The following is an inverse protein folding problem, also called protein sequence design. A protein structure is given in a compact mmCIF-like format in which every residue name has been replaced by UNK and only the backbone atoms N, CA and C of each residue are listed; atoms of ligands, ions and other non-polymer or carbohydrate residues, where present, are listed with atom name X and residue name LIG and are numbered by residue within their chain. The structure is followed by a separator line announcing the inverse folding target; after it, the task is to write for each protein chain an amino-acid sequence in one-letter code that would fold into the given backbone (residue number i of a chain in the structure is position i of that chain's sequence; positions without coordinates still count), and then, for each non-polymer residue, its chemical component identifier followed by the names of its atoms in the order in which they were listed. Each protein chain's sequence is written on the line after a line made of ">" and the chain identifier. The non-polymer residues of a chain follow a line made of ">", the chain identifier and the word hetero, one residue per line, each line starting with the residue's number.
data_IF_703911027022
#
_entry.id   IF_703911027022
#
_cell.length_a   1.000
_cell.length_b   1.000
_cell.length_c   1.000
_cell.angle_alpha   90.00
_cell.angle_beta   90.00
_cell.angle_gamma   90.00
#
_symmetry.space_group_name_H-M   'P 1'
#
loop_
_entity.id
_entity.type
_entity.pdbx_description
1 polymer ?
#
# COMPACT_ATOMS: atom_id res chain seq x y z
N UNK A 1 -20.97 -94.84 10.70
CA UNK A 1 -21.71 -93.76 9.17
C UNK A 1 -21.74 -92.18 9.77
N UNK A 2 -20.82 -91.54 9.35
CA UNK A 2 -20.51 -89.82 9.48
C UNK A 2 -21.60 -88.98 8.93
N UNK A 3 -21.71 -88.52 9.80
CA UNK A 3 -22.95 -87.08 9.46
C UNK A 3 -21.75 -85.72 8.52
N UNK A 4 -22.72 -85.85 7.11
CA UNK A 4 -22.10 -84.84 6.30
C UNK A 4 -22.62 -83.36 6.89
N UNK A 5 -21.18 -82.39 7.07
CA UNK A 5 -21.42 -80.66 7.20
C UNK A 5 -21.81 -80.27 6.28
N UNK A 6 -23.03 -79.30 6.13
CA UNK A 6 -23.59 -78.67 4.65
C UNK A 6 -22.53 -77.38 5.30
N UNK A 7 -22.30 -76.81 3.90
CA UNK A 7 -21.80 -75.33 3.66
C UNK A 7 -22.30 -74.53 4.28
N UNK A 8 -21.98 -73.27 4.66
CA UNK A 8 -22.61 -72.17 4.94
C UNK A 8 -22.48 -71.05 3.72
N UNK A 9 -23.78 -70.84 3.26
CA UNK A 9 -23.55 -70.03 2.48
C UNK A 9 -23.21 -68.47 2.63
N UNK A 10 -22.07 -68.46 1.82
CA UNK A 10 -21.68 -66.70 2.50
C UNK A 10 -22.35 -65.62 1.78
N UNK A 11 -22.93 -64.73 2.69
CA UNK A 11 -23.59 -63.78 2.47
C UNK A 11 -22.96 -62.38 1.71
N UNK A 12 -24.11 -62.05 0.25
CA UNK A 12 -23.34 -61.38 -0.50
C UNK A 12 -22.65 -60.03 0.58
N UNK A 13 -21.43 -59.47 -0.02
CA UNK A 13 -21.14 -58.21 0.36
C UNK A 13 -21.93 -56.98 -0.02
N UNK A 14 -22.53 -56.10 0.94
CA UNK A 14 -23.08 -55.26 1.07
C UNK A 14 -22.33 -54.37 -0.69
N UNK A 15 -23.63 -53.45 -0.95
CA UNK A 15 -22.61 -52.67 -1.88
C UNK A 15 -22.27 -51.18 -0.70
N UNK A 16 -20.67 -50.82 -1.49
CA UNK A 16 -20.58 -49.44 -0.63
C UNK A 16 -20.82 -48.52 -0.80
N UNK A 17 -21.21 -47.86 0.21
CA UNK A 17 -22.04 -46.24 -0.21
C UNK A 17 -21.76 -45.70 -1.31
N UNK A 18 -23.13 -45.32 -1.76
CA UNK A 18 -22.91 -44.27 -2.90
C UNK A 18 -22.21 -43.07 -2.68
N UNK A 19 -21.17 -42.72 -3.41
CA UNK A 19 -20.40 -41.24 -3.06
C UNK A 19 -21.97 -40.74 -4.14
N UNK A 20 -21.86 -39.77 -3.27
CA UNK A 20 -22.77 -38.44 -3.62
C UNK A 20 -22.14 -37.34 -4.08
N UNK A 21 -22.06 -37.10 -5.66
CA UNK A 21 -21.58 -35.75 -6.07
C UNK A 21 -22.44 -34.52 -5.91
N UNK A 22 -22.32 -33.61 -5.73
CA UNK A 22 -22.62 -32.26 -5.91
C UNK A 22 -22.61 -31.79 -7.03
N UNK A 23 -23.81 -32.32 -8.17
CA UNK A 23 -23.51 -31.30 -9.55
C UNK A 23 -24.31 -30.16 -9.12
N UNK A 24 -23.53 -29.03 -9.67
CA UNK A 24 -24.19 -27.58 -9.50
C UNK A 24 -24.62 -27.64 -10.92
N UNK A 25 -25.87 -27.23 -10.76
CA UNK A 25 -27.02 -27.50 -10.94
C UNK A 25 -26.71 -25.55 -11.95
N UNK A 26 -26.03 -24.59 -11.65
CA UNK A 26 -25.87 -23.68 -12.02
C UNK A 26 -24.51 -23.04 -11.68
N UNK A 27 -24.14 -21.98 -12.43
CA UNK A 27 -22.50 -21.64 -12.66
C UNK A 27 -22.18 -20.47 -11.59
N UNK A 28 -23.53 -20.57 -10.40
CA UNK A 28 -22.72 -19.45 -9.67
C UNK A 28 -21.83 -19.89 -8.69
N UNK A 29 -21.05 -20.73 -8.26
CA UNK A 29 -19.91 -21.65 -7.79
C UNK A 29 -18.38 -21.47 -8.29
N UNK A 30 -18.78 -20.59 -9.68
CA UNK A 30 -17.53 -20.34 -10.62
C UNK A 30 -17.38 -19.54 -9.83
N UNK A 31 -15.62 -19.17 -9.84
CA UNK A 31 -15.25 -17.81 -9.26
C UNK A 31 -14.80 -17.14 -9.83
N UNK A 32 -15.08 -17.00 -11.34
CA UNK A 32 -15.61 -15.85 -12.46
C UNK A 32 -16.55 -15.25 -12.39
N UNK A 33 -17.92 -15.55 -11.92
CA UNK A 33 -19.30 -15.04 -11.83
C UNK A 33 -18.85 -13.94 -10.49
N UNK A 34 -18.62 -14.57 -9.25
CA UNK A 34 -18.01 -13.51 -8.09
C UNK A 34 -17.70 -12.10 -8.38
N UNK A 35 -16.73 -12.14 -9.61
CA UNK A 35 -16.24 -10.88 -10.11
C UNK A 35 -16.98 -9.98 -10.76
N UNK A 36 -17.95 -10.92 -11.94
CA UNK A 36 -18.82 -10.17 -12.24
C UNK A 36 -19.53 -9.81 -11.81
N UNK A 37 -20.58 -10.39 -10.37
CA UNK A 37 -21.50 -9.53 -9.47
C UNK A 37 -20.75 -8.35 -8.56
N UNK A 38 -19.69 -8.69 -8.47
CA UNK A 38 -18.96 -7.59 -7.68
C UNK A 38 -18.48 -6.06 -8.85
N UNK A 39 -18.56 -6.68 -10.47
CA UNK A 39 -18.39 -5.59 -10.76
C UNK A 39 -19.80 -4.64 -11.17
N UNK A 40 -20.91 -5.34 -11.56
CA UNK A 40 -22.50 -5.15 -11.53
C UNK A 40 -22.90 -4.29 -10.02
N UNK A 41 -22.52 -4.61 -9.01
CA UNK A 41 -22.73 -4.31 -7.19
C UNK A 41 -21.94 -2.77 -7.42
N UNK A 42 -21.09 -2.57 -8.26
CA UNK A 42 -20.14 -0.85 -8.04
C UNK A 42 -20.83 -0.38 -8.95
N UNK A 43 -21.08 -0.57 -10.47
CA UNK A 43 -21.67 0.00 -11.55
C UNK A 43 -23.47 0.14 -11.07
N UNK A 44 -24.06 -0.22 -10.08
CA UNK A 44 -25.33 0.27 -9.49
C UNK A 44 -25.34 0.92 -8.83
N UNK A 45 -24.00 1.09 -7.49
CA UNK A 45 -23.55 1.80 -6.44
C UNK A 45 -23.53 2.95 -7.01
N UNK A 46 -22.67 2.91 -7.66
CA UNK A 46 -21.94 4.21 -8.60
C UNK A 46 -23.31 4.79 -9.33
N UNK A 47 -23.56 4.43 -9.78
CA UNK A 47 -25.27 4.94 -10.45
C UNK A 47 -25.60 5.96 -9.54
N UNK A 48 -25.78 5.04 -8.64
CA UNK A 48 -26.74 6.21 -7.33
C UNK A 48 -25.97 6.83 -6.89
N UNK A 49 -24.59 7.24 -6.98
CA UNK A 49 -24.20 8.14 -6.30
C UNK A 49 -23.85 9.24 -6.58
N UNK A 50 -23.66 8.87 -7.92
CA UNK A 50 -23.65 9.87 -8.92
C UNK A 50 -25.10 11.00 -9.21
N UNK A 51 -26.13 9.99 -9.20
CA UNK A 51 -27.60 11.02 -9.42
C UNK A 51 -27.67 11.30 -7.36
N UNK A 52 -27.10 11.15 -6.87
CA UNK A 52 -27.19 11.89 -5.49
C UNK A 52 -25.82 13.05 -5.50
N UNK A 53 -25.21 13.17 -6.53
CA UNK A 53 -24.03 14.48 -6.60
C UNK A 53 -22.66 14.03 -5.84
N UNK A 54 -22.95 12.44 -5.08
CA UNK A 54 -21.62 12.34 -4.50
C UNK A 54 -20.39 12.27 -5.21
N UNK A 55 -19.30 12.29 -4.92
CA UNK A 55 -18.04 12.32 -5.73
C UNK A 55 -17.28 10.53 -5.58
N UNK A 56 -18.05 10.09 -4.47
CA UNK A 56 -16.83 8.86 -4.02
C UNK A 56 -17.55 7.82 -5.28
N UNK A 57 -16.22 7.09 -5.30
CA UNK A 57 -16.96 6.23 -6.04
C UNK A 57 -16.20 4.89 -5.58
N UNK A 58 -17.08 3.76 -6.24
CA UNK A 58 -16.71 2.06 -5.56
C UNK A 58 -15.97 1.46 -6.97
N UNK A 59 -15.15 0.47 -6.18
CA UNK A 59 -14.31 -0.29 -7.67
C UNK A 59 -14.00 -1.20 -7.06
N UNK A 60 -14.63 -2.81 -7.57
CA UNK A 60 -14.46 -3.86 -7.03
C UNK A 60 -12.43 -4.75 -7.07
N UNK A 61 -12.34 -4.18 -8.02
CA UNK A 61 -10.83 -4.60 -8.35
C UNK A 61 -9.85 -4.37 -7.46
N UNK A 62 -8.52 -5.00 -6.91
CA UNK A 62 -7.87 -4.68 -6.25
C UNK A 62 -6.81 -3.10 -6.52
N UNK A 63 -6.26 -2.46 -5.31
CA UNK A 63 -5.50 -1.19 -5.96
C UNK A 63 -4.55 -1.30 -6.77
N UNK A 64 -4.02 -2.62 -6.98
CA UNK A 64 -3.49 -2.83 -8.54
C UNK A 64 -4.27 -2.88 -9.36
N UNK A 65 -5.09 -3.40 -9.30
CA UNK A 65 -5.99 -3.13 -10.69
C UNK A 65 -6.23 -1.93 -11.39
N UNK A 66 -6.36 -1.24 -10.42
CA UNK A 66 -7.11 0.34 -10.12
C UNK A 66 -5.42 1.05 -10.63
N UNK A 67 -4.46 0.40 -10.68
CA UNK A 67 -3.08 1.71 -10.72
C UNK A 67 -2.91 2.06 -9.75
N UNK A 68 -3.60 2.15 -8.74
CA UNK A 68 -3.62 2.57 -7.16
C UNK A 68 -2.75 2.28 -6.48
N UNK A 69 -1.64 3.69 -6.22
CA UNK A 69 -0.09 2.71 -5.76
C UNK A 69 -0.56 3.31 -4.31
N UNK A 70 -1.60 2.51 -3.52
CA UNK A 70 -1.78 2.56 -2.16
C UNK A 70 -1.51 1.27 -1.51
N UNK A 71 -0.93 1.23 -0.20
CA UNK A 71 -1.00 0.08 0.63
C UNK A 71 -2.18 -0.14 1.30
N UNK A 72 -2.87 -1.44 1.10
CA UNK A 72 -4.14 -1.50 1.65
C UNK A 72 -3.83 -1.86 3.09
N UNK A 73 -5.11 -1.82 4.06
CA UNK A 73 -4.99 -1.69 5.60
C UNK A 73 -5.58 -3.32 5.57
N UNK A 74 -4.67 -3.86 6.90
CA UNK A 74 -5.28 -5.17 6.76
C UNK A 74 -6.52 -4.89 7.82
N UNK A 75 -7.88 -6.29 7.18
CA UNK A 75 -8.97 -6.72 7.61
C UNK A 75 -8.57 -6.92 9.24
N UNK A 76 -9.52 -6.13 10.38
CA UNK A 76 -9.43 -6.41 11.81
C UNK A 76 -10.23 -7.39 12.56
N UNK A 77 -11.23 -7.21 11.07
CA UNK A 77 -12.21 -8.63 12.19
C UNK A 77 -12.87 -7.92 13.43
N UNK A 78 -13.97 -8.50 13.90
CA UNK A 78 -15.01 -8.42 14.87
C UNK A 78 -14.38 -7.96 16.06
N UNK A 79 -13.86 -8.68 16.71
CA UNK A 79 -13.24 -8.65 17.63
C UNK A 79 -12.12 -7.67 18.14
N UNK A 80 -11.06 -7.78 17.11
CA UNK A 80 -9.90 -6.67 17.27
C UNK A 80 -10.63 -5.31 16.82
N UNK A 81 -11.74 -4.84 16.18
CA UNK A 81 -12.18 -3.56 16.04
C UNK A 81 -13.01 -3.60 17.44
N UNK A 82 -13.94 -4.13 18.19
CA UNK A 82 -14.52 -4.16 19.61
C UNK A 82 -13.05 -3.81 20.65
N UNK A 83 -12.30 -4.00 20.81
CA UNK A 83 -11.53 -4.08 21.37
C UNK A 83 -10.47 -2.33 21.14
N UNK A 84 -10.50 -1.91 20.01
CA UNK A 84 -10.04 -0.56 19.40
C UNK A 84 -11.11 0.36 19.42
N UNK A 85 -12.67 0.00 19.43
CA UNK A 85 -13.62 1.07 20.22
C UNK A 85 -13.43 0.91 21.31
N UNK A 86 -13.46 0.26 22.49
CA UNK A 86 -13.25 0.22 23.75
C UNK A 86 -11.67 0.92 24.56
N UNK A 87 -10.89 1.55 23.69
CA UNK A 87 -9.38 2.25 23.51
C UNK A 87 -8.22 1.44 23.95
N UNK A 88 -8.94 -0.08 23.30
CA UNK A 88 -7.78 -1.51 23.63
C UNK A 88 -6.57 -1.11 21.88
N UNK A 89 -5.75 -1.13 22.82
CA UNK A 89 -4.63 -1.02 20.99
C UNK A 89 -4.12 -2.46 20.79
N UNK A 90 -4.59 -2.37 19.43
CA UNK A 90 -4.30 -4.23 18.69
C UNK A 90 -3.22 -4.10 18.12
N UNK A 91 -2.48 -5.16 17.90
CA UNK A 91 -1.48 -5.38 16.72
C UNK A 91 -1.78 -4.84 15.66
N UNK A 92 -2.92 -5.14 15.24
CA UNK A 92 -3.45 -5.28 13.44
C UNK A 92 -3.63 -3.62 13.76
N UNK A 93 -4.98 -3.22 14.68
CA UNK A 93 -4.73 -1.44 14.71
C UNK A 93 -3.07 -0.54 14.79
N UNK A 94 -2.56 -1.25 15.15
CA UNK A 94 -1.16 -0.44 15.58
C UNK A 94 -0.45 -0.49 14.02
N UNK A 95 -0.36 -1.76 13.17
CA UNK A 95 -0.22 -2.01 11.49
C UNK A 95 -1.21 -0.93 10.84
N UNK A 96 -2.17 -0.83 10.87
CA UNK A 96 -3.65 0.10 10.38
C UNK A 96 -3.17 1.26 10.25
N UNK A 97 -2.37 1.84 11.64
CA UNK A 97 -2.47 3.13 11.56
C UNK A 97 -1.01 3.68 11.29
N UNK A 98 -0.28 3.04 11.27
CA UNK A 98 1.01 2.52 10.46
C UNK A 98 1.02 3.08 8.98
N UNK A 99 0.02 1.95 8.86
CA UNK A 99 0.06 2.13 7.03
C UNK A 99 -0.79 3.11 6.16
N UNK A 100 -1.83 3.96 7.33
CA UNK A 100 -2.64 5.48 7.42
C UNK A 100 -1.34 6.75 7.27
N UNK A 101 -0.50 6.27 8.66
CA UNK A 101 0.19 7.34 8.60
C UNK A 101 1.56 7.58 7.26
N UNK A 102 1.67 6.31 7.10
CA UNK A 102 2.73 6.08 5.52
C UNK A 102 1.76 6.60 4.23
N UNK A 103 0.60 6.09 4.08
CA UNK A 103 -0.17 6.37 2.94
C UNK A 103 -0.57 8.00 2.81
N UNK A 104 -0.57 8.73 4.25
CA UNK A 104 -0.81 10.28 4.09
C UNK A 104 0.62 10.92 3.82
N UNK A 105 1.62 10.20 4.18
CA UNK A 105 2.64 11.18 4.10
C UNK A 105 3.54 10.90 2.19
N UNK A 106 2.88 9.72 1.87
CA UNK A 106 3.00 9.50 0.48
C UNK A 106 2.18 10.67 0.00
N UNK A 107 0.80 10.99 -0.47
CA UNK A 107 -0.51 11.70 -1.01
C UNK A 107 0.34 13.04 -0.27
N UNK A 108 0.68 13.68 0.63
CA UNK A 108 1.35 14.71 1.11
C UNK A 108 2.41 15.10 0.02
N UNK A 109 3.71 14.26 0.41
CA UNK A 109 4.83 14.29 -1.20
C UNK A 109 4.30 14.60 -2.00
N UNK A 110 3.40 13.55 -2.48
CA UNK A 110 3.03 13.73 -4.55
C UNK A 110 2.62 15.00 -4.53
N UNK A 111 1.54 15.77 -3.36
CA UNK A 111 1.12 16.74 -3.54
C UNK A 111 1.91 17.97 -3.69
N UNK A 112 3.22 18.19 -3.20
CA UNK A 112 3.67 19.01 -2.79
C UNK A 112 4.76 18.89 -3.98
N UNK A 113 5.28 18.28 -4.92
CA UNK A 113 6.47 18.13 -5.35
C UNK A 113 5.47 18.04 -6.65
N UNK A 114 4.20 17.63 -6.83
CA UNK A 114 3.34 17.96 -8.10
C UNK A 114 3.70 19.18 -8.23
N UNK A 115 3.16 20.19 -7.69
CA UNK A 115 3.07 21.73 -7.49
C UNK A 115 4.17 22.60 -7.36
N UNK A 116 5.23 21.89 -7.13
CA UNK A 116 6.67 22.61 -6.97
C UNK A 116 7.29 22.27 -8.56
N UNK A 117 7.21 21.43 -9.41
CA UNK A 117 6.92 20.74 -10.52
C UNK A 117 6.60 21.86 -11.28
N UNK A 118 5.31 22.23 -11.01
CA UNK A 118 4.64 22.99 -11.90
C UNK A 118 5.09 24.10 -11.96
N UNK A 119 5.59 24.60 -10.49
CA UNK A 119 5.81 26.00 -10.63
C UNK A 119 7.00 26.42 -10.51
N UNK A 120 8.61 25.83 -10.76
CA UNK A 120 9.60 25.24 -11.41
C UNK A 120 9.62 25.45 -12.87
N UNK A 121 8.48 24.73 -13.77
CA UNK A 121 8.45 24.68 -14.62
C UNK A 121 7.86 25.86 -15.64
N UNK A 122 7.00 26.78 -15.18
CA UNK A 122 6.60 27.82 -15.04
C UNK A 122 7.50 28.73 -15.16
N UNK A 123 8.58 28.97 -14.08
CA UNK A 123 9.63 29.61 -13.88
C UNK A 123 10.52 29.65 -15.11
N UNK A 124 10.62 28.72 -15.16
CA UNK A 124 12.10 28.50 -16.00
C UNK A 124 11.83 28.85 -17.41
N UNK A 125 10.53 28.84 -17.88
CA UNK A 125 10.14 28.86 -19.21
C UNK A 125 9.75 30.46 -19.15
N UNK A 126 9.88 31.33 -18.41
CA UNK A 126 9.58 32.78 -18.42
C UNK A 126 11.23 33.29 -18.72
N UNK A 127 11.29 34.30 -19.87
CA UNK A 127 12.14 34.53 -20.18
C UNK A 127 13.74 35.20 -19.64
N UNK A 128 14.59 34.94 -19.85
CA UNK A 128 16.05 35.37 -19.46
C UNK A 128 16.24 36.91 -19.14
N UNK A 129 15.43 37.86 -19.08
CA UNK A 129 16.22 38.85 -18.60
C UNK A 129 16.25 39.55 -17.83
N UNK A 130 17.78 38.94 -17.14
CA UNK A 130 18.77 39.67 -15.76
C UNK A 130 17.85 39.22 -14.55
N UNK A 131 17.44 38.04 -14.70
CA UNK A 131 17.14 37.74 -12.98
C UNK A 131 18.19 37.89 -12.69
N UNK A 132 18.60 38.07 -11.28
CA UNK A 132 19.29 37.49 -10.01
C UNK A 132 19.55 36.69 -9.86
N UNK A 133 20.67 35.94 -9.06
CA UNK A 133 20.80 34.23 -8.61
C UNK A 133 19.62 34.20 -7.83
N UNK A 134 19.63 32.83 -7.58
CA UNK A 134 18.28 32.76 -6.56
C UNK A 134 18.42 33.08 -5.02
N UNK A 135 19.94 32.80 -4.76
CA UNK A 135 20.73 33.39 -3.72
C UNK A 135 20.38 34.89 -3.37
N UNK A 136 20.65 35.61 -4.64
CA UNK A 136 20.52 36.94 -4.69
C UNK A 136 19.26 37.75 -4.34
N UNK A 137 18.19 36.91 -5.03
CA UNK A 137 16.48 37.12 -4.63
C UNK A 137 16.34 36.62 -2.98
N UNK A 138 16.65 35.32 -2.77
CA UNK A 138 16.80 35.31 -1.19
C UNK A 138 17.33 36.30 -0.26
N UNK A 139 18.09 37.04 -0.62
CA UNK A 139 18.71 38.17 0.16
C UNK A 139 17.90 39.46 0.22
N UNK A 140 17.72 39.90 -1.26
CA UNK A 140 16.69 40.70 -1.51
C UNK A 140 15.68 40.83 -0.38
N UNK A 141 14.71 39.34 -0.26
CA UNK A 141 13.65 39.52 0.15
C UNK A 141 13.67 39.38 1.67
N UNK A 142 14.72 38.67 2.33
CA UNK A 142 15.11 38.77 3.63
C UNK A 142 15.86 40.41 4.03
N UNK A 143 16.13 40.68 3.10
CA UNK A 143 16.59 42.65 3.41
C UNK A 143 15.60 43.66 3.82
N UNK A 144 14.49 43.36 3.15
CA UNK A 144 12.68 43.44 2.92
C UNK A 144 12.26 43.53 4.03
N UNK A 145 12.55 41.74 4.71
CA UNK A 145 11.06 41.39 5.71
C UNK A 145 11.90 42.10 7.27
N UNK A 146 12.76 42.93 7.44
CA UNK A 146 13.52 43.29 8.52
C UNK A 146 12.49 42.44 9.80
N UNK A 147 12.66 41.38 10.45
CA UNK A 147 12.23 41.27 11.59
C UNK A 147 12.43 42.01 13.21
N UNK A 148 10.84 42.52 13.68
CA UNK A 148 11.99 43.46 14.74
C UNK A 148 11.99 42.77 16.14
N UNK A 149 11.77 41.57 16.47
CA UNK A 149 11.77 40.81 17.63
C UNK A 149 13.29 39.80 17.57
N UNK A 150 13.88 39.73 18.65
CA UNK A 150 15.22 38.90 18.76
C UNK A 150 15.22 37.65 18.45
N UNK A 151 13.97 36.86 18.27
CA UNK A 151 13.56 35.60 18.06
C UNK A 151 12.85 35.53 16.61
N UNK A 152 12.75 36.70 16.10
CA UNK A 152 12.37 36.44 14.43
C UNK A 152 13.85 36.40 13.44
N UNK A 153 14.55 37.45 14.21
CA UNK A 153 15.95 37.83 13.56
C UNK A 153 16.87 36.11 13.91
N UNK A 154 16.75 35.77 14.62
CA UNK A 154 17.48 33.80 15.00
C UNK A 154 16.81 33.12 13.99
N UNK A 155 15.06 33.43 14.15
CA UNK A 155 14.87 31.94 12.97
C UNK A 155 15.14 32.49 11.65
N UNK A 156 15.05 34.01 11.31
CA UNK A 156 14.96 34.24 9.82
C UNK A 156 16.39 33.63 9.33
N UNK A 157 17.44 33.41 10.41
CA UNK A 157 19.17 33.53 10.30
C UNK A 157 19.37 31.94 9.39
N UNK A 158 18.45 31.35 10.79
CA UNK A 158 18.39 29.38 11.06
C UNK A 158 17.73 29.47 9.65
N UNK A 159 16.73 29.75 8.93
CA UNK A 159 15.95 29.26 7.55
C UNK A 159 16.91 30.05 6.61
N UNK A 160 17.60 31.26 6.23
CA UNK A 160 18.75 31.43 5.64
C UNK A 160 19.54 30.86 5.44
N UNK A 161 20.40 30.13 6.21
CA UNK A 161 21.06 28.79 6.33
C UNK A 161 20.78 27.69 5.62
N UNK A 162 19.84 27.74 6.51
CA UNK A 162 19.63 26.04 5.76
C UNK A 162 18.95 26.09 4.23
N UNK A 163 18.49 27.75 3.72
CA UNK A 163 18.07 27.31 2.36
C UNK A 163 19.14 27.51 1.65
N UNK A 164 20.84 28.20 2.14
CA UNK A 164 21.97 28.55 1.61
C UNK A 164 22.62 27.08 1.59
N UNK A 165 22.48 26.33 2.50
CA UNK A 165 23.37 25.03 2.96
C UNK A 165 22.11 23.90 1.70
N UNK A 166 20.86 24.15 1.35
CA UNK A 166 20.65 23.20 0.39
C UNK A 166 20.72 23.69 -1.01
N UNK A 167 20.84 24.93 -1.22
CA UNK A 167 21.04 25.80 -2.14
C UNK A 167 22.68 25.00 -3.32
N UNK A 168 23.28 25.36 -2.22
CA UNK A 168 25.34 25.05 -2.00
C UNK A 168 25.60 23.07 -2.46
N UNK A 169 24.77 22.55 -1.17
CA UNK A 169 24.87 21.21 -2.20
C UNK A 169 24.22 20.31 -2.70
N UNK A 170 23.53 21.50 -3.77
CA UNK A 170 22.88 21.07 -4.49
C UNK A 170 23.40 21.92 -5.99
N UNK A 171 23.93 22.25 -5.70
CA UNK A 171 24.66 23.71 -6.65
C UNK A 171 24.25 24.59 -7.62
N UNK A 172 22.88 24.95 -7.16
CA UNK A 172 21.59 25.62 -7.35
C UNK A 172 21.92 27.05 -7.24
N UNK A 173 22.04 27.73 -8.77
CA UNK A 173 22.29 29.06 -8.70
C UNK A 173 21.00 29.68 -9.49
N UNK A 174 20.62 29.03 -10.96
CA UNK A 174 19.59 29.25 -11.32
C UNK A 174 18.18 28.43 -10.97
N UNK A 175 17.45 29.93 -11.98
CA UNK A 175 16.10 28.85 -11.91
C UNK A 175 15.47 27.41 -12.53
N UNK A 176 16.68 27.53 -13.85
CA UNK A 176 16.68 26.12 -14.42
C UNK A 176 17.16 24.95 -13.84
N UNK A 177 18.53 24.95 -12.84
CA UNK A 177 18.91 24.45 -12.21
C UNK A 177 18.19 23.53 -11.02
N UNK A 178 16.87 24.87 -10.31
CA UNK A 178 16.07 24.40 -9.35
C UNK A 178 14.91 23.92 -10.17
N UNK A 179 14.56 23.80 -11.23
CA UNK A 179 13.59 23.20 -12.33
C UNK A 179 14.61 21.53 -12.20
N UNK A 180 15.26 21.23 -12.72
CA UNK A 180 16.42 20.31 -12.33
C UNK A 180 16.54 19.43 -11.93
N UNK A 181 16.47 19.84 -10.76
CA UNK A 181 16.88 19.26 -9.23
C UNK A 181 14.90 19.31 -8.92
N UNK A 182 13.98 19.95 -8.65
CA UNK A 182 12.44 19.89 -8.92
C UNK A 182 12.22 18.30 -9.67
N UNK A 183 12.50 18.11 -10.53
CA UNK A 183 12.35 17.06 -11.50
C UNK A 183 13.11 15.77 -11.36
N UNK A 184 14.40 15.94 -10.78
CA UNK A 184 15.06 14.78 -10.29
C UNK A 184 14.63 14.52 -9.28
N UNK A 185 14.12 15.32 -7.91
CA UNK A 185 13.13 14.08 -6.94
C UNK A 185 12.02 13.82 -7.28
N UNK A 186 11.08 14.79 -8.43
CA UNK A 186 9.59 14.33 -8.53
C UNK A 186 10.36 12.53 -9.18
N UNK A 187 11.25 12.15 -10.06
CA UNK A 187 11.81 11.05 -10.69
C UNK A 187 12.02 10.09 -9.42
N UNK A 188 12.71 11.04 -8.09
CA UNK A 188 13.67 9.65 -7.34
C UNK A 188 11.98 9.61 -6.17
N UNK A 189 11.07 10.36 -6.30
CA UNK A 189 9.48 10.16 -5.27
C UNK A 189 9.42 8.33 -6.16
N UNK A 190 8.59 8.92 -7.27
CA UNK A 190 8.21 7.64 -7.80
C UNK A 190 8.63 6.66 -8.09
N UNK A 191 10.12 6.66 -8.51
CA UNK A 191 10.76 5.55 -8.05
C UNK A 191 10.51 4.96 -6.64
N UNK A 192 11.13 5.50 -5.38
CA UNK A 192 10.75 5.25 -4.31
C UNK A 192 9.11 4.71 -4.14
N UNK A 193 8.43 5.67 -4.26
CA UNK A 193 7.00 4.61 -3.91
C UNK A 193 6.60 3.26 -4.94
N UNK A 194 7.30 3.63 -6.57
CA UNK A 194 7.18 2.13 -6.85
C UNK A 194 7.81 0.94 -6.25
N UNK A 195 8.76 1.46 -5.72
CA UNK A 195 9.99 0.02 -5.00
C UNK A 195 9.35 -0.14 -3.81
N UNK A 196 8.79 1.04 -2.88
CA UNK A 196 7.60 0.54 -1.63
C UNK A 196 6.44 -0.28 -2.09
N UNK A 197 5.59 -0.08 -3.47
CA UNK A 197 4.54 -0.61 -3.68
C UNK A 197 4.82 -2.43 -3.96
N UNK A 198 6.11 -2.31 -4.65
CA UNK A 198 6.54 -3.95 -5.22
C UNK A 198 7.08 -4.50 -3.80
N UNK A 199 7.65 -3.87 -2.91
CA UNK A 199 8.26 -4.63 -1.86
C UNK A 199 6.71 -5.08 -0.95
N UNK A 200 5.89 -4.47 -0.86
CA UNK A 200 4.69 -4.83 -0.02
C UNK A 200 3.74 -5.48 -1.02
N UNK A 201 4.01 -5.88 -2.34
CA UNK A 201 3.63 -7.03 -3.21
C UNK A 201 4.02 -8.46 -2.39
N UNK A 202 5.42 -8.57 -2.58
CA UNK A 202 6.42 -9.38 -2.35
C UNK A 202 6.03 -10.13 -0.93
N UNK A 203 5.86 -8.62 0.10
CA UNK A 203 5.24 -9.29 1.66
C UNK A 203 4.02 -9.92 1.59
N UNK A 204 3.17 -9.42 1.02
CA UNK A 204 2.06 -9.98 0.87
C UNK A 204 1.60 -11.47 0.50
N UNK A 205 2.50 -11.91 -0.94
CA UNK A 205 2.40 -13.14 -1.79
C UNK A 205 3.38 -13.68 -1.17
N UNK A 206 4.33 -13.68 0.17
CA UNK A 206 5.28 -14.36 1.02
C UNK A 206 4.53 -15.05 1.94
N UNK A 207 2.84 -13.80 2.66
CA UNK A 207 2.62 -13.88 3.68
C UNK A 207 1.60 -15.18 3.78
N UNK A 208 0.77 -15.14 2.33
CA UNK A 208 0.08 -16.03 1.59
C UNK A 208 0.77 -16.82 1.55
N UNK A 209 1.62 -17.71 1.19
CA UNK A 209 2.65 -18.70 1.76
C UNK A 209 2.43 -19.47 2.60
N UNK A 210 2.86 -18.17 3.82
CA UNK A 210 3.29 -18.51 4.98
C UNK A 210 2.20 -18.89 6.00
N UNK A 211 1.02 -18.61 5.63
CA UNK A 211 -0.18 -18.56 6.12
C UNK A 211 -0.72 -19.72 5.41
N UNK A 212 -0.84 -20.10 4.24
CA UNK A 212 -1.37 -21.76 3.67
C UNK A 212 -0.24 -22.51 3.97
N UNK A 213 1.00 -22.45 4.53
CA UNK A 213 2.24 -23.54 5.43
C UNK A 213 1.59 -23.65 6.65
N UNK A 214 0.85 -22.56 7.31
CA UNK A 214 0.75 -22.77 8.50
C UNK A 214 -0.59 -23.63 8.65
N UNK A 215 -1.82 -23.61 7.92
CA UNK A 215 -2.44 -24.50 7.68
C UNK A 215 -2.60 -25.28 7.16
N UNK A 216 -1.47 -25.91 6.31
CA UNK A 216 -1.17 -27.26 6.37
C UNK A 216 -0.58 -28.03 7.53
N UNK A 217 0.57 -27.24 8.14
CA UNK A 217 1.42 -27.69 9.42
C UNK A 217 0.24 -28.14 9.99
N UNK A 218 -1.00 -27.27 10.94
CA UNK A 218 -1.50 -27.24 11.86
C UNK A 218 -3.13 -28.00 11.88
N UNK A 219 -3.14 -28.45 10.79
CA UNK A 219 -4.49 -29.13 10.29
C UNK A 219 -4.10 -31.33 10.13
N UNK A 220 -2.20 -30.95 9.37
CA UNK A 220 -1.97 -32.25 9.35
C UNK A 220 -2.15 -33.07 10.08
N UNK A 221 -2.16 -32.82 11.46
CA UNK A 221 -2.72 -34.17 12.81
C UNK A 221 -3.74 -34.42 12.36
N UNK A 222 -4.76 -33.84 12.30
CA UNK A 222 -6.38 -34.08 12.16
C UNK A 222 -6.54 -34.92 10.85
N UNK A 223 -5.85 -34.31 9.64
CA UNK A 223 -5.93 -35.61 8.83
C UNK A 223 -5.02 -36.88 9.19
N UNK A 224 -4.17 -36.65 9.57
CA UNK A 224 -3.45 -38.09 10.11
C UNK A 224 -4.54 -39.26 10.59
N UNK A 225 -5.11 -38.43 12.33
CA UNK A 225 -6.42 -39.01 12.54
C UNK A 225 -7.28 -39.73 11.60
N UNK A 226 -7.77 -38.87 11.11
CA UNK A 226 -8.59 -39.38 9.96
C UNK A 226 -8.25 -40.69 8.86
N UNK A 227 -7.40 -40.74 8.70
CA UNK A 227 -6.43 -41.47 8.05
C UNK A 227 -6.38 -42.83 8.59
N UNK A 228 -6.22 -42.82 10.08
CA UNK A 228 -5.88 -43.90 11.16
C UNK A 228 -7.34 -44.50 11.68
N UNK A 229 -8.71 -43.69 11.36
CA UNK A 229 -9.89 -44.25 12.20
C UNK A 229 -10.48 -45.67 11.21
N UNK A 230 -10.90 -46.27 11.99
CA UNK A 230 -12.07 -47.23 11.10
C UNK A 230 -13.06 -46.23 10.16
N UNK A 231 -13.23 -47.33 8.93
CA UNK A 231 -14.55 -46.62 8.56
C UNK A 231 -15.65 -45.95 8.83
N UNK A 232 -16.09 -46.71 9.50
CA UNK A 232 -17.72 -46.41 10.73
C UNK A 232 -17.38 -45.20 11.69
N UNK A 233 -15.97 -44.43 12.16
CA UNK A 233 -15.88 -43.73 12.49
C UNK A 233 -15.34 -42.03 11.90
N UNK A 234 -15.00 -42.29 10.35
CA UNK A 234 -14.78 -41.57 9.85
C UNK A 234 -15.09 -40.48 9.25
N UNK A 235 -16.53 -41.10 9.38
CA UNK A 235 -17.48 -39.88 8.81
C UNK A 235 -18.25 -38.91 9.80
N UNK A 236 -18.31 -39.33 11.06
CA UNK A 236 -18.79 -38.64 12.95
C UNK A 236 -17.48 -37.92 12.65
N UNK A 237 -16.32 -38.12 12.31
CA UNK A 237 -15.13 -37.81 12.84
C UNK A 237 -14.90 -36.26 11.55
N UNK A 238 -15.01 -36.73 10.43
CA UNK A 238 -15.22 -35.96 8.61
C UNK A 238 -16.48 -34.51 8.98
N UNK A 239 -17.68 -35.04 9.98
CA UNK A 239 -18.23 -33.69 9.99
C UNK A 239 -18.21 -32.90 10.84
N UNK A 240 -17.43 -33.22 12.26
CA UNK A 240 -16.96 -32.89 13.32
C UNK A 240 -15.92 -31.93 13.27
N UNK A 241 -14.45 -32.27 11.98
CA UNK A 241 -13.83 -31.24 11.89
C UNK A 241 -13.58 -31.25 10.07
N UNK A 242 -14.95 -30.46 9.53
CA UNK A 242 -14.92 -30.48 8.28
C UNK A 242 -14.16 -29.41 7.85
N UNK A 243 -14.22 -28.10 8.51
CA UNK A 243 -13.75 -26.77 8.94
C UNK A 243 -11.74 -27.01 8.42
N UNK A 244 -11.62 -27.44 9.62
CA UNK A 244 -9.61 -27.89 9.97
C UNK A 244 -9.38 -28.74 8.55
N UNK A 245 -10.18 -29.87 7.78
CA UNK A 245 -10.31 -30.65 6.49
C UNK A 245 -10.35 -29.79 5.60
N UNK A 246 -11.40 -29.04 5.40
CA UNK A 246 -11.31 -28.34 3.94
C UNK A 246 -9.87 -26.79 4.33
N UNK A 247 -9.42 -26.42 5.31
CA UNK A 247 -8.84 -25.75 5.23
C UNK A 247 -7.22 -26.41 4.70
N UNK A 248 -6.97 -27.58 5.23
CA UNK A 248 -5.89 -28.47 5.04
C UNK A 248 -5.94 -29.07 3.30
N UNK A 249 -7.21 -29.41 3.68
CA UNK A 249 -7.39 -29.57 1.75
C UNK A 249 -7.04 -28.51 0.79
N UNK A 250 -7.49 -27.45 1.04
CA UNK A 250 -7.17 -26.03 0.33
C UNK A 250 -5.61 -25.89 0.35
N UNK A 251 -5.26 -25.94 1.52
CA UNK A 251 -3.47 -25.68 1.65
C UNK A 251 -2.39 -26.43 0.83
N UNK A 252 -3.24 -27.88 1.01
CA UNK A 252 -2.42 -28.99 0.17
C UNK A 252 -2.63 -28.54 -1.58
N UNK A 253 -3.77 -28.14 -2.01
CA UNK A 253 -3.92 -27.79 -3.43
C UNK A 253 -2.88 -26.58 -3.29
N UNK A 254 -3.34 -25.65 -2.84
CA UNK A 254 -2.18 -24.64 -3.27
C UNK A 254 -1.00 -24.99 -3.31
N UNK A 255 0.04 -25.32 -2.28
CA UNK A 255 0.93 -25.67 -1.99
C UNK A 255 1.64 -26.98 -3.07
N UNK A 256 0.69 -27.66 -3.77
CA UNK A 256 0.98 -28.73 -5.07
C UNK A 256 1.27 -27.85 -6.06
N UNK A 257 0.59 -26.55 -6.46
CA UNK A 257 -0.07 -25.54 -7.37
C UNK A 257 1.51 -25.04 -7.47
N UNK A 258 2.22 -24.78 -6.47
CA UNK A 258 3.03 -23.81 -6.31
C UNK A 258 4.76 -25.13 -6.66
N UNK A 259 4.36 -26.33 -6.06
CA UNK A 259 5.19 -26.78 -6.59
C UNK A 259 5.26 -27.55 -8.09
N UNK A 260 3.87 -27.20 -8.72
CA UNK A 260 4.21 -27.31 -10.18
C UNK A 260 4.60 -26.23 -10.64
N UNK A 261 4.83 -25.14 -10.41
CA UNK A 261 5.35 -23.75 -10.72
C UNK A 261 6.76 -24.13 -10.32
N UNK A 262 7.25 -24.52 -10.28
CA UNK A 262 8.91 -25.38 -9.58
C UNK A 262 9.24 -24.40 -8.82
N UNK A 263 8.67 -23.84 -7.48
CA UNK A 263 8.68 -23.18 -6.62
C UNK A 263 9.15 -24.24 -5.33
N UNK A 264 10.22 -24.01 -4.59
CA UNK A 264 10.57 -25.21 -3.47
C UNK A 264 9.72 -24.47 -2.10
N UNK A 265 8.96 -25.16 -1.77
CA UNK A 265 8.45 -24.84 -0.18
C UNK A 265 9.36 -24.96 0.60
N UNK A 266 9.75 -23.51 1.16
CA UNK A 266 11.00 -23.02 1.83
C UNK A 266 10.53 -22.51 2.81
N UNK A 267 9.27 -22.39 4.05
CA UNK A 267 8.93 -21.37 5.11
C UNK A 267 9.88 -20.86 5.68
N UNK A 268 11.18 -21.22 6.06
CA UNK A 268 12.31 -20.22 6.76
C UNK A 268 12.63 -19.27 6.38
N UNK A 269 13.17 -19.90 4.31
CA UNK A 269 13.43 -19.06 3.51
C UNK A 269 12.03 -17.78 3.23
N UNK A 270 10.89 -18.06 3.47
CA UNK A 270 9.78 -16.88 3.50
C UNK A 270 9.94 -15.96 4.36
N UNK A 271 10.13 -16.86 5.32
CA UNK A 271 10.42 -15.95 6.51
C UNK A 271 11.62 -14.37 7.07
N UNK A 272 12.71 -15.20 6.43
CA UNK A 272 13.64 -14.48 6.06
C UNK A 272 13.46 -13.63 5.00
N UNK A 273 12.72 -13.66 4.26
CA UNK A 273 12.19 -12.38 3.04
C UNK A 273 11.85 -12.25 3.22
N UNK A 274 10.53 -12.11 3.67
CA UNK A 274 9.24 -11.01 4.63
C UNK A 274 10.09 -10.22 5.35
N UNK A 275 11.46 -10.69 6.28
CA UNK A 275 12.05 -9.86 7.62
C UNK A 275 12.37 -9.26 6.80
N UNK A 276 13.68 -9.33 5.75
CA UNK A 276 14.29 -8.63 4.86
C UNK A 276 13.48 -7.43 3.99
N UNK A 277 12.60 -7.66 3.59
CA UNK A 277 11.85 -6.91 3.02
C UNK A 277 11.48 -5.80 3.73
N UNK A 278 11.02 -6.32 4.97
CA UNK A 278 9.77 -5.58 5.89
C UNK A 278 10.97 -4.43 6.22
N UNK A 279 12.24 -4.90 6.42
CA UNK A 279 13.68 -3.82 7.00
C UNK A 279 13.76 -3.40 5.35
N UNK A 280 14.06 -3.37 4.10
CA UNK A 280 14.06 -2.55 3.14
C UNK A 280 13.05 -1.88 2.77
N UNK A 281 11.33 -1.90 3.23
CA UNK A 281 10.47 -0.91 2.95
C UNK A 281 10.89 0.10 4.10
N UNK A 282 10.70 -0.34 5.26
CA UNK A 282 11.32 0.68 6.56
C UNK A 282 12.20 1.92 5.71
N UNK A 283 13.66 1.55 5.34
CA UNK A 283 14.59 2.08 4.68
C UNK A 283 13.81 3.45 3.78
N UNK A 284 12.73 2.82 2.19
CA UNK A 284 12.22 3.50 1.63
C UNK A 284 11.65 4.72 2.22
N UNK A 285 11.10 3.89 3.56
CA UNK A 285 9.74 4.74 4.15
C UNK A 285 11.22 6.35 4.53
N UNK A 286 12.38 6.02 5.49
CA UNK A 286 12.80 7.16 5.97
C UNK A 286 13.53 8.17 4.86
N UNK A 287 13.98 7.61 3.21
CA UNK A 287 14.59 8.27 2.38
C UNK A 287 13.40 9.24 1.75
N UNK A 288 11.74 8.56 1.95
CA UNK A 288 11.03 9.55 1.38
C UNK A 288 10.63 10.45 2.53
N UNK A 289 11.04 10.34 3.49
CA UNK A 289 10.92 11.39 4.81
C UNK A 289 11.90 12.18 5.08
N UNK A 290 13.00 11.77 4.27
CA UNK A 290 14.42 12.61 4.33
C UNK A 290 14.16 13.90 3.40
N UNK A 291 13.50 13.08 2.02
CA UNK A 291 12.95 13.97 0.98
C UNK A 291 11.69 15.48 0.95
N UNK A 292 11.22 15.24 2.43
CA UNK A 292 10.60 16.35 2.64
C UNK A 292 11.06 17.35 2.85
N UNK A 293 12.62 17.18 3.95
CA UNK A 293 13.37 18.52 4.30
C UNK A 293 13.73 19.13 2.82
N UNK A 294 14.01 18.56 1.70
CA UNK A 294 14.08 19.40 0.67
C UNK A 294 13.17 19.89 -0.42
N UNK A 295 11.93 19.54 -0.44
CA UNK A 295 10.46 19.60 -0.94
C UNK A 295 10.34 20.78 0.40
N UNK A 296 10.13 21.22 1.62
CA UNK A 296 10.52 22.28 2.70
C UNK A 296 11.25 23.43 1.83
N UNK A 297 12.58 23.40 1.91
CA UNK A 297 13.44 24.27 1.31
C UNK A 297 13.06 24.98 0.17
N UNK A 298 12.59 23.65 -1.33
CA UNK A 298 12.29 24.44 -2.35
C UNK A 298 10.47 25.30 -1.71
N UNK A 299 10.10 25.03 -1.33
CA UNK A 299 8.55 25.32 -0.87
C UNK A 299 8.74 26.43 -0.20
N UNK A 300 9.73 26.95 0.67
CA UNK A 300 10.23 28.24 1.09
C UNK A 300 10.53 29.13 -0.22
N UNK A 301 11.73 28.52 -1.06
CA UNK A 301 11.81 29.37 -2.02
C UNK A 301 10.93 30.05 -3.08
N UNK A 302 10.34 29.06 -3.40
CA UNK A 302 8.79 29.70 -4.15
C UNK A 302 8.03 30.84 -3.48
N UNK A 303 7.63 30.67 -1.67
CA UNK A 303 6.98 31.41 -1.20
C UNK A 303 7.80 32.85 -1.60
N UNK A 304 8.99 32.87 -1.32
CA UNK A 304 10.03 33.94 -1.49
C UNK A 304 10.03 34.74 -2.67
N UNK A 305 10.24 33.94 -3.58
CA UNK A 305 9.98 34.38 -5.11
C UNK A 305 8.67 34.77 -5.31
N UNK A 306 7.57 34.26 -4.85
CA UNK A 306 5.96 34.85 -5.15
C UNK A 306 5.76 36.02 -4.23
N UNK A 307 6.35 36.31 -2.87
CA UNK A 307 6.30 37.38 -2.17
C UNK A 307 7.12 38.72 -2.92
N UNK A 308 8.31 38.47 -3.55
CA UNK A 308 9.12 39.17 -4.48
C UNK A 308 8.27 39.89 -5.37
N UNK A 309 7.91 38.92 -6.29
CA UNK A 309 7.06 39.37 -7.17
C UNK A 309 5.50 40.01 -7.07
N UNK A 310 4.70 40.04 -6.02
CA UNK A 310 4.36 40.95 -5.30
C UNK A 310 4.34 42.30 -5.12
N UNK A 311 5.41 42.59 -4.33
CA UNK A 311 6.34 43.71 -4.01
C UNK A 311 6.62 44.36 -5.19
N UNK A 312 7.53 43.97 -6.52
CA UNK A 312 7.70 44.59 -7.25
C UNK A 312 6.45 45.18 -8.20
N UNK A 313 5.01 43.90 -8.22
CA UNK A 313 3.91 44.77 -8.93
C UNK A 313 3.45 46.00 -8.34
N UNK A 314 3.43 45.71 -7.05
CA UNK A 314 2.77 46.75 -6.35
C UNK A 314 4.14 48.45 -6.15
N UNK A 315 5.30 48.28 -6.35
CA UNK A 315 6.18 49.62 -6.46
C UNK A 315 5.79 49.89 -7.78
N UNK A 316 5.19 49.51 -8.25
CA UNK A 316 4.65 50.22 -9.97
C UNK A 316 3.73 50.52 -10.47
N UNK A 317 2.59 49.94 -9.82
CA UNK A 317 1.68 50.57 -9.35
C UNK A 317 1.27 51.85 -8.75
N UNK A 318 2.61 52.28 -7.73
CA UNK A 318 2.43 53.45 -7.29
C UNK A 318 3.39 54.26 -7.97
N UNK A 319 3.80 53.99 -9.15
CA UNK A 319 4.69 55.15 -10.37
C UNK A 319 3.59 55.28 -10.98
N UNK A 320 2.59 55.20 -11.44
CA UNK A 320 1.73 55.90 -12.35
C UNK A 320 1.65 57.46 -12.49
N UNK A 321 2.42 57.60 -13.07
CA UNK A 321 1.87 59.33 -12.92
C UNK A 321 1.00 60.09 -12.94
N UNK A 322 0.33 60.62 -11.67
CA UNK A 322 -1.19 61.80 -11.71
C UNK A 322 -0.88 62.18 -13.17
N UNK A 323 -1.56 62.06 -14.02
CA UNK A 323 -2.14 62.89 -15.60
C UNK A 323 -3.47 63.93 -15.11
#
# INVERSE_FOLDING_TARGET
>A
MPQGIRPQRARPAHPAPRKSHRVNITDWNDPGKAEEWRAQWARYANSMLEFRNLLQRVDHRSYIRQGVQKIPTVHMGVAATQMERRGLVTEKGTVNREITAQNRLLKEIKARITRLYNWSKQQAAALPEKKPSIWEQLQQAQAAAQPTTRYGKVKALKESAALFNFLQENSISSMQELYVKVTAMQTEYYGLRGEIAAAARQIDGLNKRLSMWKQYSDNKPVRQCLTALKPRAREKFQDAHSEELALYDAAVRYLNELKASGEKITPKHWQAEVERLTAQNSALYQQIKAMRTDIQAVEKIRKTADELARSEKSRDRGQEPER
#
